data_IF_974307475082
#
_entry.id   IF_974307475082
#
_cell.length_a   1.000
_cell.length_b   1.000
_cell.length_c   1.000
_cell.angle_alpha   90.00
_cell.angle_beta   90.00
_cell.angle_gamma   90.00
#
_symmetry.space_group_name_H-M   'P 1'
#
loop_
_entity.id
_entity.type
_entity.pdbx_description
1 polymer ?
#
# COMPACT_ATOMS: atom_id res chain seq x y z
N UNK A 1 20.01 4.70 20.45
CA UNK A 1 18.96 5.50 20.30
C UNK A 1 18.01 4.69 21.25
N UNK A 2 17.07 5.57 21.79
CA UNK A 2 15.95 5.31 22.07
C UNK A 2 15.30 4.22 21.31
N UNK A 3 14.37 3.11 21.96
CA UNK A 3 13.77 2.24 21.21
C UNK A 3 12.01 2.93 21.31
N UNK A 4 12.08 3.68 22.85
CA UNK A 4 10.98 4.06 23.56
C UNK A 4 11.02 5.74 23.09
N UNK A 5 10.26 6.11 22.19
CA UNK A 5 9.71 6.99 21.51
C UNK A 5 8.50 8.20 22.19
N UNK A 6 8.82 9.77 22.74
CA UNK A 6 7.67 10.18 23.34
C UNK A 6 6.48 10.58 22.12
N UNK A 7 5.45 11.07 21.89
CA UNK A 7 4.52 11.51 21.19
C UNK A 7 5.21 12.52 21.36
N UNK A 8 4.96 13.87 19.98
CA UNK A 8 5.93 15.04 19.94
C UNK A 8 4.78 15.96 19.36
N UNK A 9 3.76 15.57 19.13
CA UNK A 9 2.45 16.51 18.50
C UNK A 9 1.15 16.09 19.37
N UNK A 10 0.57 17.30 19.64
CA UNK A 10 -0.92 16.97 20.03
C UNK A 10 -1.84 16.25 18.76
N UNK A 11 -2.76 15.37 19.35
CA UNK A 11 -3.33 14.21 18.36
C UNK A 11 -4.82 15.00 18.48
N UNK A 12 -5.08 16.29 17.45
CA UNK A 12 -5.89 17.21 17.43
C UNK A 12 -7.03 16.82 16.63
N UNK A 13 -8.47 16.95 16.85
CA UNK A 13 -9.40 16.97 15.97
C UNK A 13 -9.83 18.20 15.50
N UNK A 14 -9.73 18.10 14.17
CA UNK A 14 -9.46 18.99 13.02
C UNK A 14 -11.11 18.83 11.95
N UNK A 15 -11.77 19.43 12.44
CA UNK A 15 -13.39 19.78 11.33
C UNK A 15 -13.42 20.79 10.51
N UNK A 16 -11.79 21.06 9.97
CA UNK A 16 -12.00 21.38 8.36
C UNK A 16 -12.37 20.38 7.22
N UNK A 17 -12.88 21.00 6.36
CA UNK A 17 -13.29 20.10 5.06
C UNK A 17 -12.24 19.33 4.37
N UNK A 18 -10.74 19.71 4.71
CA UNK A 18 -9.72 19.24 3.83
C UNK A 18 -9.19 18.27 5.07
N UNK A 19 -9.18 18.58 6.31
CA UNK A 19 -8.27 17.22 7.25
C UNK A 19 -9.66 16.36 8.09
N UNK A 20 -10.64 16.74 7.59
CA UNK A 20 -11.39 15.52 8.20
C UNK A 20 -11.79 13.90 7.78
N UNK A 21 -11.01 13.01 8.07
CA UNK A 21 -11.12 12.10 8.14
C UNK A 21 -12.01 11.52 7.06
N UNK A 22 -11.37 10.65 5.91
CA UNK A 22 -12.63 10.25 4.63
C UNK A 22 -12.51 8.68 4.61
N UNK A 23 -13.09 8.20 4.72
CA UNK A 23 -12.60 6.67 4.21
C UNK A 23 -12.86 6.07 2.93
N UNK A 24 -12.05 5.21 2.55
CA UNK A 24 -11.35 4.21 0.84
C UNK A 24 -10.76 4.96 0.26
N UNK A 25 -10.49 4.20 -0.48
CA UNK A 25 -9.06 4.46 -1.96
C UNK A 25 -9.96 4.74 -3.10
N UNK A 26 -8.98 5.83 -3.72
CA UNK A 26 -9.53 5.69 -5.54
C UNK A 26 -9.34 4.28 -6.22
N UNK A 27 -9.87 4.51 -7.16
CA UNK A 27 -9.94 2.95 -7.79
C UNK A 27 -9.02 2.30 -8.39
N UNK A 28 -7.71 2.82 -7.49
CA UNK A 28 -6.91 1.88 -8.78
C UNK A 28 -5.33 1.96 -7.11
N UNK A 29 -4.40 0.78 -7.74
CA UNK A 29 -3.21 0.65 -6.72
C UNK A 29 -2.07 0.48 -7.61
N UNK A 30 -1.16 0.40 -7.46
CA UNK A 30 0.22 -0.02 -7.74
C UNK A 30 0.74 -1.49 -6.92
N UNK A 31 0.63 -2.36 -7.54
CA UNK A 31 1.57 -3.17 -7.04
C UNK A 31 3.14 -3.38 -7.77
N UNK A 32 3.78 -3.69 -6.82
CA UNK A 32 5.20 -3.10 -7.39
C UNK A 32 5.68 -4.63 -6.68
N UNK A 33 6.78 -5.49 -7.32
CA UNK A 33 7.75 -6.50 -6.61
C UNK A 33 8.56 -5.69 -5.79
N UNK A 34 8.98 -5.98 -4.53
CA UNK A 34 10.07 -6.20 -3.84
C UNK A 34 11.42 -6.03 -4.00
N UNK A 35 11.57 -6.72 -5.17
CA UNK A 35 12.86 -6.78 -5.89
C UNK A 35 13.34 -5.79 -6.83
N UNK A 36 12.11 -5.13 -7.13
CA UNK A 36 12.36 -4.05 -8.47
C UNK A 36 12.22 -2.73 -8.19
N UNK A 37 12.56 -2.47 -6.30
CA UNK A 37 12.61 -1.27 -5.85
C UNK A 37 13.95 -0.86 -6.12
N UNK A 38 14.72 0.19 -6.24
CA UNK A 38 15.70 0.71 -6.35
C UNK A 38 15.94 1.18 -4.48
N UNK A 39 16.35 0.16 -3.81
CA UNK A 39 16.44 0.64 -2.09
C UNK A 39 17.67 1.40 -1.84
N UNK A 40 18.93 1.57 -3.09
CA UNK A 40 19.81 3.36 -2.91
C UNK A 40 19.45 4.29 -3.53
N UNK A 41 18.23 4.27 -4.01
CA UNK A 41 17.60 6.03 -4.73
C UNK A 41 16.26 6.23 -3.96
N UNK A 42 15.68 4.91 -3.54
CA UNK A 42 14.65 5.38 -2.16
C UNK A 42 15.05 6.09 -1.03
N UNK A 43 14.28 7.21 -0.79
CA UNK A 43 14.51 7.88 0.32
C UNK A 43 12.78 8.20 0.86
N UNK A 44 13.72 8.12 2.11
CA UNK A 44 12.30 7.90 3.38
C UNK A 44 12.44 9.34 4.39
N UNK A 45 11.82 9.97 5.04
CA UNK A 45 11.95 10.82 6.00
C UNK A 45 10.51 10.38 7.07
N UNK A 46 11.18 10.21 7.98
CA UNK A 46 10.20 9.07 9.27
C UNK A 46 9.42 8.51 8.37
N UNK A 47 7.21 8.79 8.69
CA UNK A 47 6.36 8.62 8.32
C UNK A 47 5.90 8.61 6.58
N UNK A 48 7.23 9.23 5.95
CA UNK A 48 6.88 10.21 4.57
C UNK A 48 8.05 9.25 3.38
N UNK A 49 7.77 8.34 2.52
CA UNK A 49 7.93 8.47 1.30
C UNK A 49 8.62 9.87 0.53
N UNK A 50 9.64 10.30 0.36
CA UNK A 50 10.14 11.48 -0.58
C UNK A 50 10.25 11.05 -1.82
N UNK A 51 10.92 10.03 -2.31
CA UNK A 51 11.43 9.64 -3.90
C UNK A 51 10.98 7.80 -3.83
N UNK A 52 10.22 7.20 -4.40
CA UNK A 52 10.01 6.07 -5.16
C UNK A 52 10.49 5.41 -6.14
N UNK A 53 11.68 4.99 -6.40
CA UNK A 53 12.06 4.84 -7.49
C UNK A 53 12.34 2.81 -7.97
N UNK A 54 12.24 2.39 -9.27
CA UNK A 54 12.40 1.19 -9.47
C UNK A 54 13.52 1.29 -9.98
N UNK A 55 14.00 0.04 -9.97
CA UNK A 55 15.33 -0.56 -10.49
C UNK A 55 15.12 -0.05 -12.61
N UNK A 56 15.82 -0.06 -13.27
CA UNK A 56 15.58 0.58 -14.85
C UNK A 56 15.26 -0.71 -15.41
N UNK A 57 14.61 -0.61 -16.11
CA UNK A 57 13.41 -1.38 -16.93
C UNK A 57 12.40 -2.26 -16.04
N UNK A 58 12.14 -2.17 -14.15
CA UNK A 58 11.30 -2.40 -13.96
C UNK A 58 10.29 -1.40 -13.97
N UNK A 59 8.77 -1.97 -13.50
CA UNK A 59 7.90 -1.58 -13.74
C UNK A 59 6.55 -2.07 -12.67
N UNK A 60 5.67 -0.65 -12.32
CA UNK A 60 4.58 -1.65 -11.11
C UNK A 60 3.11 -1.73 -11.92
N UNK A 61 2.58 -3.10 -11.38
CA UNK A 61 1.59 -3.32 -12.07
C UNK A 61 0.04 -2.49 -11.50
N UNK A 62 -1.00 -2.12 -12.30
CA UNK A 62 -1.71 -1.46 -12.08
C UNK A 62 -2.99 -2.79 -11.46
N UNK A 63 -3.39 -2.19 -10.44
CA UNK A 63 -4.40 -2.84 -9.62
C UNK A 63 -6.11 -2.09 -9.63
N UNK A 64 -6.80 -2.14 -10.49
CA UNK A 64 -7.90 -1.52 -10.88
C UNK A 64 -8.70 -2.38 -10.14
N UNK A 65 -9.73 -1.73 -9.12
CA UNK A 65 -11.05 -1.84 -8.85
C UNK A 65 -12.03 -0.77 -8.50
N UNK A 66 -12.99 -1.59 -8.56
CA UNK A 66 -14.45 -0.75 -8.75
C UNK A 66 -14.79 -0.88 -7.34
N UNK A 67 -15.79 0.61 -6.90
CA UNK A 67 -16.20 0.88 -5.74
C UNK A 67 -14.95 0.81 -4.66
N UNK A 68 -15.42 0.33 -3.42
CA UNK A 68 -14.66 0.05 -2.37
C UNK A 68 -14.25 -1.43 -1.85
N UNK A 69 -14.08 -2.47 -3.63
CA UNK A 69 -13.89 -3.63 -3.22
C UNK A 69 -12.38 -3.72 -3.17
N UNK A 70 -11.58 -2.70 -3.16
CA UNK A 70 -10.42 -2.16 -2.46
C UNK A 70 -9.79 -1.85 -1.40
N UNK A 71 -9.25 -2.24 -0.22
CA UNK A 71 -8.88 -2.23 1.01
C UNK A 71 -7.61 -2.12 1.33
N UNK A 72 -7.51 -1.33 2.82
CA UNK A 72 -6.33 -1.32 3.02
C UNK A 72 -6.33 -1.77 4.76
N UNK A 73 -5.60 -2.13 5.19
CA UNK A 73 -5.99 -2.34 6.74
C UNK A 73 -4.17 -2.23 7.62
N UNK A 74 -4.00 -1.59 8.63
CA UNK A 74 -2.63 -1.63 9.46
C UNK A 74 -3.27 -1.85 11.07
N UNK A 75 -2.49 -2.95 11.12
CA UNK A 75 -2.42 -3.25 12.94
C UNK A 75 -1.73 -3.35 13.70
N UNK A 76 -1.93 -2.84 14.88
CA UNK A 76 -0.57 -2.59 15.54
C UNK A 76 -0.38 -4.26 16.51
N UNK A 77 0.51 -4.47 16.10
CA UNK A 77 1.36 -5.85 16.58
C UNK A 77 2.25 -5.66 18.12
N UNK A 78 1.94 -6.35 18.97
CA UNK A 78 3.03 -6.55 19.98
C UNK A 78 3.72 -7.79 19.79
N UNK A 79 5.12 -7.67 19.77
CA UNK A 79 6.09 -8.66 19.70
C UNK A 79 6.92 -8.92 20.80
N UNK A 80 7.59 -9.95 20.33
CA UNK A 80 8.89 -10.17 21.87
C UNK A 80 9.85 -9.53 21.23
N UNK A 81 10.23 -8.87 19.82
CA UNK A 81 11.24 -7.60 19.59
C UNK A 81 10.64 -6.45 19.73
N UNK A 82 11.05 -5.64 18.04
CA UNK A 82 9.71 -4.34 18.25
C UNK A 82 8.71 -4.32 18.30
N UNK A 83 7.82 -3.76 18.69
CA UNK A 83 6.65 -3.73 18.35
C UNK A 83 6.17 -3.29 16.79
N UNK A 84 5.22 -3.58 16.09
CA UNK A 84 5.17 -3.26 14.28
C UNK A 84 3.78 -3.40 14.14
N UNK A 85 3.54 -2.82 13.29
CA UNK A 85 2.11 -2.71 12.51
C UNK A 85 2.11 -3.83 11.56
N UNK A 86 1.10 -4.64 11.44
CA UNK A 86 1.27 -5.49 10.29
C UNK A 86 -0.03 -5.01 9.11
N UNK A 87 0.53 -4.14 7.97
CA UNK A 87 -0.20 -3.89 7.16
C UNK A 87 -0.70 -5.09 6.23
N UNK A 88 -2.08 -4.66 5.88
CA UNK A 88 -2.40 -5.01 4.54
C UNK A 88 -3.39 -4.67 3.41
N UNK A 89 -3.23 -5.46 2.13
CA UNK A 89 -4.27 -4.86 0.83
C UNK A 89 -5.24 -6.21 0.80
N UNK A 90 -6.10 -5.93 0.39
CA UNK A 90 -7.53 -6.60 0.06
C UNK A 90 -7.98 -6.04 -1.21
N UNK A 91 -7.99 -7.16 -2.78
CA UNK A 91 -8.63 -6.83 -3.21
C UNK A 91 -9.22 -8.08 -4.08
N UNK A 92 -9.95 -7.84 -5.20
CA UNK A 92 -10.24 -8.97 -6.40
C UNK A 92 -9.30 -9.39 -7.67
N UNK A 93 -9.46 -10.27 -8.32
CA UNK A 93 -9.29 -10.53 -9.78
C UNK A 93 -10.64 -10.84 -10.16
N UNK A 94 -10.77 -10.02 -11.18
CA UNK A 94 -12.10 -10.20 -11.87
C UNK A 94 -12.29 -11.18 -12.94
N UNK A 95 -11.45 -11.07 -13.77
CA UNK A 95 -11.14 -12.22 -15.19
C UNK A 95 -10.83 -13.86 -14.05
N UNK A 96 -11.00 -14.67 -15.15
CA UNK A 96 -10.92 -15.88 -15.48
C UNK A 96 -10.34 -15.87 -16.54
N UNK A 97 -9.64 -15.50 -17.09
CA UNK A 97 -8.93 -16.05 -18.10
C UNK A 97 -7.33 -17.04 -17.52
N UNK A 98 -6.81 -17.59 -18.61
CA UNK A 98 -5.62 -18.16 -18.15
C UNK A 98 -4.14 -17.63 -17.66
N UNK A 99 -4.51 -15.96 -18.37
CA UNK A 99 -3.50 -15.11 -17.60
C UNK A 99 -3.78 -14.57 -16.41
N UNK A 100 -5.56 -14.13 -16.15
CA UNK A 100 -4.98 -14.22 -14.51
C UNK A 100 -5.24 -15.52 -13.63
N UNK A 101 -5.53 -16.55 -13.79
CA UNK A 101 -4.68 -17.93 -13.64
C UNK A 101 -2.91 -17.39 -12.80
N UNK A 102 -2.43 -17.05 -14.05
CA UNK A 102 -0.76 -16.76 -14.13
C UNK A 102 -0.85 -15.48 -13.17
N UNK A 103 -1.09 -14.25 -13.48
CA UNK A 103 -1.21 -13.48 -12.18
C UNK A 103 -1.15 -14.33 -10.81
N UNK A 104 -2.69 -14.65 -10.54
CA UNK A 104 -3.09 -14.92 -9.53
C UNK A 104 -1.64 -15.88 -8.47
N UNK A 105 -1.30 -16.78 -9.38
CA UNK A 105 -0.17 -18.09 -9.12
C UNK A 105 0.86 -16.93 -8.44
N UNK A 106 1.57 -16.18 -9.78
CA UNK A 106 2.30 -14.80 -9.53
C UNK A 106 2.31 -14.10 -8.09
N UNK A 107 0.93 -13.73 -8.03
CA UNK A 107 0.64 -13.03 -6.59
C UNK A 107 1.05 -14.19 -5.52
N UNK A 108 0.60 -15.09 -5.51
CA UNK A 108 0.77 -16.43 -4.45
C UNK A 108 2.48 -16.51 -4.10
N UNK A 109 3.35 -15.78 -5.36
CA UNK A 109 4.60 -16.65 -4.95
C UNK A 109 5.55 -14.79 -5.02
N UNK A 110 5.01 -14.58 -4.90
CA UNK A 110 5.76 -12.83 -5.39
C UNK A 110 5.70 -11.62 -3.47
N UNK A 111 5.99 -11.01 -3.31
CA UNK A 111 6.16 -10.15 -2.13
C UNK A 111 6.32 -8.83 -2.56
N UNK A 112 5.60 -7.81 -2.24
CA UNK A 112 5.07 -6.55 -2.94
C UNK A 112 4.95 -5.67 -1.97
N UNK A 113 5.20 -4.34 -2.63
CA UNK A 113 5.08 -3.17 -2.08
C UNK A 113 3.52 -2.56 -2.84
N UNK A 114 2.72 -2.02 -2.13
CA UNK A 114 1.48 -1.41 -2.52
C UNK A 114 1.38 -0.22 -2.40
N UNK A 115 1.39 0.79 -3.14
CA UNK A 115 1.22 2.33 -3.10
C UNK A 115 -0.68 2.60 -3.97
N UNK A 116 -1.52 3.42 -3.07
CA UNK A 116 -3.00 3.51 -2.92
C UNK A 116 -2.74 4.79 -2.90
N UNK A 117 -4.05 5.41 -4.29
CA UNK A 117 -4.28 6.57 -3.57
C UNK A 117 -5.84 6.75 -2.74
N UNK A 118 -5.60 7.20 -1.83
CA UNK A 118 -6.80 7.35 -0.94
C UNK A 118 -7.88 8.50 -0.78
N UNK A 119 -9.60 8.11 -0.85
CA UNK A 119 -10.20 9.61 -0.72
C UNK A 119 -9.90 10.66 0.75
N UNK A 120 -8.89 10.11 1.68
CA UNK A 120 -8.35 11.49 2.43
C UNK A 120 -7.16 11.76 1.52
N UNK A 121 -6.98 13.02 1.29
CA UNK A 121 -6.07 13.83 0.87
C UNK A 121 -5.35 15.41 1.56
N UNK A 122 -5.75 15.51 3.16
CA UNK A 122 -5.51 16.43 3.53
C UNK A 122 -5.22 17.37 2.87
N UNK A 123 -4.66 18.51 3.22
CA UNK A 123 -4.40 20.13 2.90
C UNK A 123 -3.36 20.24 1.70
N UNK A 124 -3.85 20.77 0.50
CA UNK A 124 -2.80 20.48 -0.33
C UNK A 124 -3.17 19.50 -1.35
N UNK A 125 -4.04 18.38 -0.65
CA UNK A 125 -3.74 16.91 -1.09
C UNK A 125 -2.31 16.26 -0.89
N UNK A 126 -1.65 16.18 -0.46
CA UNK A 126 -0.55 16.12 0.20
C UNK A 126 -0.03 14.76 0.84
N UNK A 127 -1.36 14.01 1.24
CA UNK A 127 -1.57 13.29 2.01
C UNK A 127 -1.99 11.78 1.19
N UNK A 128 -2.62 12.30 0.08
CA UNK A 128 -3.12 11.63 -0.89
C UNK A 128 -2.73 9.93 -1.29
N UNK A 129 -1.37 9.83 -1.64
CA UNK A 129 -0.87 8.38 -1.67
C UNK A 129 -0.23 8.01 -0.43
N UNK A 130 -0.67 6.44 0.16
CA UNK A 130 -0.22 5.45 1.10
C UNK A 130 0.58 4.53 0.34
N UNK A 131 1.55 4.42 1.27
CA UNK A 131 3.05 3.04 1.14
C UNK A 131 2.60 2.16 2.01
N UNK A 132 2.55 0.96 1.49
CA UNK A 132 2.05 -0.64 2.32
C UNK A 132 3.18 -1.47 2.35
N UNK A 133 3.69 -1.97 3.12
CA UNK A 133 5.24 -3.34 2.77
C UNK A 133 6.36 -2.57 2.43
N UNK A 134 6.75 -1.08 2.76
CA UNK A 134 7.79 -0.59 1.74
C UNK A 134 9.38 -1.44 2.95
N UNK A 135 8.97 -1.80 4.03
CA UNK A 135 10.50 -2.37 4.79
C UNK A 135 10.65 -3.68 4.79
N UNK A 136 9.32 -3.87 4.57
CA UNK A 136 9.48 -5.67 4.52
C UNK A 136 8.74 -6.37 3.84
N UNK A 137 7.76 -5.53 3.31
CA UNK A 137 6.93 -6.36 2.48
C UNK A 137 5.62 -7.03 2.25
N UNK A 138 4.83 -6.97 1.67
CA UNK A 138 3.45 -7.75 1.43
C UNK A 138 3.85 -9.33 0.62
N UNK A 139 2.94 -9.95 1.51
CA UNK A 139 2.76 -11.81 1.06
C UNK A 139 1.46 -12.31 0.69
N UNK A 140 1.16 -12.75 -0.31
CA UNK A 140 -0.52 -13.16 -0.24
C UNK A 140 -0.48 -14.32 0.96
N UNK A 141 -1.54 -13.63 2.50
CA UNK A 141 -2.03 -14.31 3.20
C UNK A 141 -3.41 -15.13 2.91
N UNK A 142 -3.89 -14.37 1.96
CA UNK A 142 -5.44 -15.14 1.89
C UNK A 142 -5.96 -15.11 0.62
N UNK A 143 -6.72 -16.32 -0.24
CA UNK A 143 -6.45 -16.38 -1.67
C UNK A 143 -8.19 -17.26 -1.61
N UNK A 144 -9.13 -16.66 -2.27
CA UNK A 144 -10.49 -17.43 -2.50
C UNK A 144 -11.32 -17.54 -3.66
N UNK A 145 -11.27 -18.69 -3.87
CA UNK A 145 -12.37 -18.94 -5.41
C UNK A 145 -13.45 -19.54 -5.21
N UNK A 146 -14.75 -19.00 -5.91
CA UNK A 146 -15.42 -19.56 -5.61
C UNK A 146 -16.52 -18.99 -6.75
N UNK A 147 -17.28 -20.27 -7.24
CA UNK A 147 -17.95 -19.97 -9.10
C UNK A 147 -19.22 -18.98 -8.66
N UNK A 148 -19.70 -19.03 -7.37
CA UNK A 148 -20.91 -19.05 -6.89
C UNK A 148 -20.80 -17.72 -6.19
N UNK A 149 -19.80 -17.86 -5.47
CA UNK A 149 -19.55 -16.11 -4.51
C UNK A 149 -18.85 -15.10 -4.89
N UNK A 150 -18.41 -13.58 -4.87
CA UNK A 150 -18.33 -12.69 -5.36
C UNK A 150 -17.91 -12.37 -6.94
N UNK A 151 -18.94 -12.65 -7.86
CA UNK A 151 -19.56 -13.21 -8.70
C UNK A 151 -18.54 -14.37 -9.57
N UNK A 152 -17.27 -15.03 -8.66
CA UNK A 152 -16.66 -15.47 -9.52
C UNK A 152 -15.04 -15.31 -9.79
N UNK A 153 -15.72 -13.81 -9.30
CA UNK A 153 -13.52 -13.23 -9.19
C UNK A 153 -12.84 -14.15 -7.94
N UNK A 154 -11.82 -14.04 -8.07
CA UNK A 154 -10.82 -14.53 -6.66
C UNK A 154 -10.13 -13.43 -6.01
N UNK A 155 -10.69 -13.58 -4.96
CA UNK A 155 -10.68 -12.62 -3.62
C UNK A 155 -8.92 -13.21 -3.21
N UNK A 156 -8.01 -11.59 -3.13
CA UNK A 156 -6.84 -12.24 -2.48
C UNK A 156 -6.88 -10.84 -1.49
N UNK A 157 -5.58 -11.26 -0.35
CA UNK A 157 -5.34 -10.51 0.52
C UNK A 157 -3.58 -10.92 0.26
N UNK A 158 -2.97 -9.20 0.32
CA UNK A 158 -1.65 -9.27 0.84
C UNK A 158 -1.97 -9.15 2.13
N UNK A 159 -0.56 -9.28 3.11
CA UNK A 159 -0.37 -8.89 4.36
C UNK A 159 1.25 -9.17 4.55
N UNK A 160 1.34 -8.14 5.99
CA UNK A 160 3.13 -8.67 6.15
C UNK A 160 2.93 -9.73 6.93
N UNK A 161 4.33 -10.23 6.86
CA UNK A 161 3.96 -12.22 7.42
C UNK A 161 4.50 -11.62 8.67
N UNK A 162 3.51 -12.57 9.79
CA UNK A 162 3.97 -12.48 10.78
C UNK A 162 5.21 -12.30 11.75
N UNK A 163 5.43 -11.30 12.94
CA UNK A 163 6.70 -10.88 13.02
C UNK A 163 7.31 -9.84 12.15
N UNK A 164 7.12 -10.11 11.17
CA UNK A 164 7.89 -8.96 9.90
C UNK A 164 6.92 -7.48 9.77
N UNK A 165 6.36 -6.95 10.61
CA UNK A 165 5.53 -5.66 10.48
C UNK A 165 6.30 -4.73 10.30
N UNK A 166 5.72 -3.70 10.14
CA UNK A 166 5.91 -2.20 9.59
C UNK A 166 6.29 -0.97 10.48
N UNK A 167 7.45 -0.51 10.85
CA UNK A 167 7.82 0.70 11.92
C UNK A 167 5.99 1.87 12.02
N UNK A 168 5.93 1.80 10.53
CA UNK A 168 4.88 2.91 10.90
C UNK A 168 3.19 1.79 10.29
N UNK A 169 2.06 2.66 10.67
CA UNK A 169 0.59 2.04 9.62
C UNK A 169 0.75 2.24 8.59
N UNK A 170 1.49 3.19 8.06
CA UNK A 170 1.16 3.25 6.78
C UNK A 170 3.03 4.40 6.37
N UNK A 171 3.44 4.88 5.16
CA UNK A 171 4.26 6.08 5.14
C UNK A 171 3.14 6.49 3.93
N UNK A 172 3.30 8.13 4.25
CA UNK A 172 2.69 9.01 2.75
C UNK A 172 3.74 8.92 1.70
N UNK A 173 3.36 8.86 0.31
CA UNK A 173 3.94 9.16 -0.45
C UNK A 173 3.98 10.15 -0.87
N UNK A 174 4.78 11.41 -1.11
CA UNK A 174 4.86 12.67 -1.55
C UNK A 174 6.23 13.32 -1.99
N UNK A 175 6.22 13.64 -3.31
CA UNK A 175 7.75 14.12 -4.31
C UNK A 175 7.57 15.65 -4.11
N UNK A 176 7.37 16.47 -3.07
CA UNK A 176 6.75 18.00 -2.88
C UNK A 176 5.73 18.56 -3.29
N UNK A 177 4.98 17.95 -3.87
CA UNK A 177 3.70 18.08 -4.77
C UNK A 177 2.92 17.28 -4.63
N UNK A 178 1.70 17.63 -4.57
CA UNK A 178 0.83 16.66 -4.72
C UNK A 178 0.89 16.26 -6.81
N UNK A 179 0.83 17.24 -7.68
CA UNK A 179 1.33 16.83 -8.85
C UNK A 179 1.96 16.42 -9.33
N UNK A 180 3.24 16.54 -8.49
CA UNK A 180 4.51 15.84 -9.17
C UNK A 180 4.52 14.51 -8.72
N UNK A 181 3.79 14.31 -7.47
CA UNK A 181 3.92 12.43 -6.95
C UNK A 181 2.53 12.07 -7.58
N UNK A 182 1.64 12.25 -8.11
CA UNK A 182 0.65 12.34 -8.73
C UNK A 182 1.40 11.42 -10.80
N UNK A 183 2.01 12.13 -10.83
CA UNK A 183 2.87 12.09 -12.08
C UNK A 183 3.73 11.07 -11.88
N UNK A 184 4.54 11.06 -10.85
CA UNK A 184 5.79 9.89 -10.66
C UNK A 184 4.55 8.51 -10.51
N UNK A 185 3.40 8.58 -9.31
CA UNK A 185 2.62 7.31 -9.51
C UNK A 185 2.06 7.16 -10.51
N UNK A 186 1.70 7.88 -11.53
CA UNK A 186 1.28 7.42 -13.05
C UNK A 186 1.90 6.98 -13.83
N UNK A 187 3.76 7.18 -13.46
CA UNK A 187 4.39 6.75 -14.37
C UNK A 187 5.21 5.49 -13.67
N UNK A 188 4.70 4.86 -12.54
CA UNK A 188 5.07 3.75 -12.17
C UNK A 188 4.55 2.55 -13.30
N UNK A 189 2.93 2.84 -13.29
CA UNK A 189 2.71 2.15 -14.77
C UNK A 189 3.13 2.61 -16.00
N UNK A 190 3.36 1.42 -16.63
CA UNK A 190 4.21 1.17 -18.42
C UNK A 190 3.38 0.39 -18.86
#
# INVERSE_FOLDING_TARGET
>A
MSCINKVTANIAYDCSTSNRAKGGLESKAVLINTIDIDRTALTQSGGTVTNLTLKSGSTGFEIGFIKQLGNTAAEFTINDGLDSFKQSFACRVFGQSSADAERIKELSQGEFVMVVETKFKGTNNVDAYKVFGIDNGLKMSEGTFSSIENDGSFVFKLSSVDGFGEEYAYKTYLEGTYAATKAKFEGLFS
#
